data_IF_016769342081
#
_entry.id   IF_016769342081
#
_cell.length_a   1.000
_cell.length_b   1.000
_cell.length_c   1.000
_cell.angle_alpha   90.00
_cell.angle_beta   90.00
_cell.angle_gamma   90.00
#
_symmetry.space_group_name_H-M   'P 1'
#
loop_
_entity.id
_entity.type
_entity.pdbx_description
1 polymer ?
#
# COMPACT_ATOMS: atom_id res chain seq x y z
N UNK A 1 48.23 -32.66 44.68
CA UNK A 1 47.43 -32.16 43.81
C UNK A 1 46.30 -33.94 43.17
N UNK A 2 45.33 -34.35 43.61
CA UNK A 2 44.34 -35.12 43.89
C UNK A 2 43.58 -34.83 42.62
N UNK A 3 43.92 -36.04 41.61
CA UNK A 3 43.39 -35.64 40.49
C UNK A 3 41.63 -36.02 40.91
N UNK A 4 41.09 -35.34 40.41
CA UNK A 4 39.32 -35.84 40.18
C UNK A 4 39.34 -36.77 38.73
N UNK A 5 39.08 -37.47 39.13
CA UNK A 5 38.93 -38.23 38.20
C UNK A 5 37.42 -38.28 37.75
N UNK A 6 37.72 -38.04 36.15
CA UNK A 6 37.06 -36.78 35.82
C UNK A 6 35.49 -37.35 35.02
N UNK A 7 34.55 -38.24 35.56
CA UNK A 7 33.35 -38.65 35.67
C UNK A 7 32.26 -37.80 36.72
N UNK A 8 31.19 -37.09 35.95
CA UNK A 8 30.58 -36.87 36.28
C UNK A 8 28.99 -37.29 37.39
N UNK A 9 29.10 -37.21 38.59
CA UNK A 9 28.42 -38.00 39.68
C UNK A 9 27.04 -38.60 38.99
N UNK A 10 26.50 -39.52 39.43
CA UNK A 10 25.25 -40.20 39.09
C UNK A 10 24.22 -39.49 39.47
N UNK A 11 24.67 -38.64 40.26
CA UNK A 11 22.87 -37.56 40.84
C UNK A 11 23.07 -36.56 39.44
N UNK A 12 24.18 -35.80 39.26
CA UNK A 12 24.08 -34.81 38.05
C UNK A 12 24.00 -34.97 37.03
N UNK A 13 23.96 -36.51 36.33
CA UNK A 13 23.57 -36.98 34.99
C UNK A 13 22.00 -37.44 35.52
N UNK A 14 21.70 -37.84 36.25
CA UNK A 14 20.51 -37.96 36.27
C UNK A 14 19.53 -36.59 36.28
N UNK A 15 19.65 -35.58 36.91
CA UNK A 15 19.26 -34.40 37.13
C UNK A 15 19.27 -33.47 35.55
N UNK A 16 20.46 -33.95 34.89
CA UNK A 16 20.68 -33.36 33.21
C UNK A 16 19.81 -34.11 32.43
N UNK A 17 19.44 -35.50 32.92
CA UNK A 17 18.50 -36.61 31.80
C UNK A 17 16.95 -35.78 32.49
N UNK A 18 16.20 -35.75 33.71
CA UNK A 18 15.40 -35.21 33.65
C UNK A 18 14.60 -34.18 32.92
N UNK A 19 16.18 -32.52 32.98
CA UNK A 19 16.01 -31.58 32.55
C UNK A 19 15.70 -31.82 30.69
N UNK A 20 16.43 -32.63 30.30
CA UNK A 20 16.20 -33.09 28.81
C UNK A 20 14.92 -33.59 28.61
N UNK A 21 14.54 -34.49 29.40
CA UNK A 21 13.07 -35.71 29.36
C UNK A 21 11.89 -34.15 29.56
N UNK A 22 11.85 -33.64 29.84
CA UNK A 22 11.03 -32.14 30.60
C UNK A 22 11.45 -31.20 29.32
N UNK A 23 12.34 -30.85 28.58
CA UNK A 23 12.35 -29.77 27.13
C UNK A 23 12.13 -30.79 26.62
N UNK A 24 12.46 -32.30 26.17
CA UNK A 24 11.94 -33.05 25.19
C UNK A 24 10.26 -33.08 25.21
N UNK A 25 9.52 -32.97 25.81
CA UNK A 25 8.13 -32.69 26.21
C UNK A 25 7.39 -31.69 26.30
N UNK A 26 8.20 -30.64 26.59
CA UNK A 26 7.35 -29.27 26.37
C UNK A 26 8.05 -28.67 24.56
N UNK A 27 8.61 -29.69 23.95
CA UNK A 27 9.34 -29.31 22.75
C UNK A 27 8.33 -30.06 22.10
N UNK A 28 8.02 -31.11 22.01
CA UNK A 28 7.12 -32.16 21.63
C UNK A 28 5.43 -31.85 21.47
N UNK A 29 5.29 -31.11 22.79
CA UNK A 29 4.07 -30.32 22.91
C UNK A 29 3.67 -29.14 21.88
N UNK A 30 4.94 -28.53 22.24
CA UNK A 30 4.93 -26.95 21.61
C UNK A 30 4.85 -27.42 19.63
N UNK A 31 5.55 -28.47 19.32
CA UNK A 31 5.81 -29.41 17.70
C UNK A 31 4.44 -29.69 17.63
N UNK A 32 4.01 -30.41 18.62
CA UNK A 32 2.36 -31.02 18.29
C UNK A 32 1.22 -29.87 18.51
N UNK A 33 1.18 -28.61 18.98
CA UNK A 33 0.36 -27.63 18.80
C UNK A 33 0.70 -26.48 17.61
N UNK A 34 1.83 -26.96 16.92
CA UNK A 34 2.20 -25.92 15.69
C UNK A 34 1.63 -26.69 14.58
N UNK A 35 1.50 -28.18 14.50
CA UNK A 35 1.05 -28.79 13.42
C UNK A 35 0.00 -29.24 13.05
N UNK A 36 -0.72 -29.53 14.68
CA UNK A 36 -2.30 -29.75 14.91
C UNK A 36 -3.14 -28.31 14.28
N UNK A 37 -2.76 -26.66 14.51
CA UNK A 37 -3.52 -26.28 14.20
C UNK A 37 -2.50 -24.99 12.89
N UNK A 38 -2.71 -25.79 11.83
CA UNK A 38 -2.07 -25.57 10.75
C UNK A 38 -2.72 -24.32 9.44
N UNK A 39 -1.92 -23.10 9.85
CA UNK A 39 -2.81 -21.97 9.36
C UNK A 39 -2.53 -20.68 9.91
N UNK A 40 -1.75 -20.70 11.26
CA UNK A 40 -1.70 -19.09 12.39
C UNK A 40 -0.78 -18.32 12.34
N UNK A 41 -0.10 -18.56 11.30
CA UNK A 41 1.42 -17.86 10.67
C UNK A 41 1.11 -17.21 9.52
N UNK A 42 1.35 -15.48 9.44
CA UNK A 42 1.10 -15.04 8.50
C UNK A 42 1.89 -15.37 7.55
N UNK A 43 0.94 -16.05 6.44
CA UNK A 43 0.92 -16.54 4.79
C UNK A 43 0.98 -15.25 3.46
N UNK A 44 2.60 -15.01 3.23
CA UNK A 44 3.59 -14.77 3.02
C UNK A 44 3.05 -12.69 2.43
N UNK A 45 3.54 -12.08 3.69
CA UNK A 45 3.45 -10.38 3.23
C UNK A 45 3.70 -9.75 1.86
N UNK A 46 2.18 -9.24 1.39
CA UNK A 46 3.01 -8.42 0.78
C UNK A 46 3.56 -7.00 1.12
N UNK A 47 4.80 -6.97 -0.18
CA UNK A 47 5.78 -5.75 0.78
C UNK A 47 5.69 -4.68 -0.65
N UNK A 48 5.74 -3.20 -0.09
CA UNK A 48 5.10 -2.27 -0.88
C UNK A 48 5.59 -0.81 -0.38
N UNK A 49 5.78 0.25 -1.01
CA UNK A 49 5.96 1.42 -0.29
C UNK A 49 4.56 1.70 0.43
N UNK A 50 4.34 2.58 1.52
CA UNK A 50 3.20 2.59 2.43
C UNK A 50 2.01 2.97 1.81
N UNK A 51 2.59 4.25 0.73
CA UNK A 51 1.69 5.15 0.19
C UNK A 51 0.74 4.22 -1.42
N UNK A 52 1.25 3.02 -1.13
CA UNK A 52 0.61 2.19 -2.13
C UNK A 52 0.00 1.12 -1.48
N UNK A 53 0.07 0.59 -0.73
CA UNK A 53 -0.14 -0.28 0.02
C UNK A 53 -1.62 0.30 0.44
N UNK A 54 -2.09 1.80 1.57
CA UNK A 54 -3.24 2.67 1.63
C UNK A 54 -3.86 2.88 0.51
N UNK A 55 -3.54 2.93 -1.08
CA UNK A 55 -4.33 2.86 -2.17
C UNK A 55 -4.90 2.22 -2.44
N UNK A 56 -4.55 0.51 -2.05
CA UNK A 56 -5.02 -1.10 -2.45
C UNK A 56 -6.49 -0.65 -1.97
N UNK A 57 -7.47 -0.91 -2.87
CA UNK A 57 -8.93 -1.32 -2.84
C UNK A 57 -9.42 -1.78 -1.31
N UNK A 58 -8.88 -2.67 -0.53
CA UNK A 58 -9.08 -2.71 1.09
C UNK A 58 -9.04 -1.44 1.84
N UNK A 59 -7.69 -0.99 1.03
CA UNK A 59 -7.39 -0.03 2.39
C UNK A 59 -7.78 1.96 2.36
N UNK A 60 -8.11 1.69 1.17
CA UNK A 60 -8.83 3.05 0.63
C UNK A 60 -10.64 3.28 1.74
N UNK A 61 -10.79 2.07 1.57
CA UNK A 61 -12.39 1.63 2.48
C UNK A 61 -12.21 0.71 3.46
N UNK A 62 -11.43 1.31 4.52
CA UNK A 62 -11.32 0.12 5.77
C UNK A 62 -12.48 -0.41 6.43
N UNK A 63 -12.38 -2.10 6.43
CA UNK A 63 -13.67 -2.80 7.08
C UNK A 63 -14.00 -3.62 6.87
N UNK A 64 -15.19 -3.75 6.75
CA UNK A 64 -15.62 -5.47 6.42
C UNK A 64 -15.76 -5.54 5.29
N UNK A 65 -15.95 -6.64 4.40
CA UNK A 65 -16.21 -7.25 3.35
C UNK A 65 -16.60 -8.71 3.39
N UNK A 66 -17.91 -8.84 3.04
CA UNK A 66 -18.09 -10.50 2.45
C UNK A 66 -17.56 -11.30 1.92
N UNK A 67 -17.01 -12.22 1.85
CA UNK A 67 -16.24 -12.92 0.78
C UNK A 67 -17.21 -14.25 0.40
N UNK A 68 -17.82 -14.71 1.13
CA UNK A 68 -18.40 -15.80 0.83
C UNK A 68 -19.66 -15.93 2.11
N UNK A 69 -20.45 -17.12 2.22
CA UNK A 69 -21.82 -17.37 3.08
C UNK A 69 -20.82 -17.17 4.52
N UNK A 70 -19.91 -18.10 4.91
CA UNK A 70 -18.78 -18.07 5.96
C UNK A 70 -17.87 -17.42 6.04
N UNK A 71 -17.54 -16.04 4.55
CA UNK A 71 -16.14 -16.51 4.83
C UNK A 71 -16.34 -14.71 4.91
N UNK A 72 -15.59 -14.04 5.57
CA UNK A 72 -15.29 -12.41 5.64
C UNK A 72 -13.60 -11.99 5.59
N UNK A 73 -13.54 -10.82 4.54
CA UNK A 73 -12.45 -10.07 4.96
C UNK A 73 -12.92 -8.77 5.78
N UNK A 74 -11.47 -8.72 6.73
CA UNK A 74 -11.77 -7.13 7.57
C UNK A 74 -10.06 -6.49 7.17
N UNK A 75 -10.32 -5.27 6.86
CA UNK A 75 -8.83 -4.70 6.65
C UNK A 75 -8.93 -3.51 7.60
N UNK A 76 -7.89 -3.39 7.36
CA UNK A 76 -7.76 -2.12 8.82
C UNK A 76 -6.03 -1.79 8.84
N UNK A 77 -5.92 -0.01 8.99
CA UNK A 77 -4.77 0.91 8.96
C UNK A 77 -4.45 0.90 10.56
N UNK A 78 -3.27 0.77 11.03
CA UNK A 78 -3.03 1.13 12.14
C UNK A 78 -2.12 2.33 12.02
N UNK A 79 -2.59 3.28 12.74
CA UNK A 79 -1.90 5.09 12.74
C UNK A 79 -1.43 5.51 14.13
N UNK A 80 -0.63 6.20 14.22
CA UNK A 80 -0.25 6.62 15.62
C UNK A 80 -1.81 7.10 16.61
N UNK A 81 -1.62 5.96 17.91
CA UNK A 81 -3.12 6.02 18.67
C UNK A 81 -4.50 5.48 18.00
N UNK A 82 -4.60 5.30 16.62
CA UNK A 82 -5.80 4.94 16.31
C UNK A 82 -5.61 3.55 15.67
N UNK A 83 -6.78 2.61 15.35
CA UNK A 83 -6.95 1.72 14.52
C UNK A 83 -8.12 2.58 13.18
N UNK A 84 -7.79 2.54 12.00
CA UNK A 84 -8.81 2.86 11.02
C UNK A 84 -10.02 1.72 10.60
N UNK A 85 -10.65 1.57 10.26
CA UNK A 85 -11.94 1.94 11.59
C UNK A 85 -11.74 1.38 12.76
N UNK A 86 -12.13 2.25 13.59
CA UNK A 86 -12.11 1.82 15.09
C UNK A 86 -12.86 1.10 15.76
N UNK A 87 -13.85 0.86 15.25
CA UNK A 87 -15.07 -0.46 15.60
C UNK A 87 -15.03 -1.38 13.94
N UNK A 88 -15.28 -3.01 14.51
CA UNK A 88 -15.33 -3.96 13.16
C UNK A 88 -16.56 -4.54 14.45
N UNK A 89 -17.43 -5.09 13.14
CA UNK A 89 -18.63 -5.84 13.61
C UNK A 89 -18.72 -7.32 12.42
N UNK A 90 -18.41 -8.53 13.03
CA UNK A 90 -18.65 -9.48 12.39
C UNK A 90 -19.31 -10.72 12.57
N UNK A 91 -20.09 -11.75 11.95
CA UNK A 91 -20.88 -12.82 12.25
C UNK A 91 -20.06 -14.03 13.21
N UNK A 92 -20.70 -14.46 14.20
CA UNK A 92 -19.84 -15.86 14.95
C UNK A 92 -20.21 -16.77 13.60
N UNK A 93 -19.25 -18.06 13.75
CA UNK A 93 -19.22 -19.50 13.07
C UNK A 93 -18.80 -18.99 11.23
N UNK A 94 -17.96 -17.98 11.29
CA UNK A 94 -17.31 -17.40 9.66
C UNK A 94 -16.34 -16.98 10.04
N UNK A 95 -14.88 -17.57 8.93
CA UNK A 95 -13.89 -17.59 9.03
C UNK A 95 -13.59 -16.01 8.63
N UNK A 96 -12.71 -15.36 9.61
CA UNK A 96 -12.25 -13.87 9.44
C UNK A 96 -10.89 -13.90 9.16
N UNK A 97 -10.61 -13.49 7.89
CA UNK A 97 -9.25 -13.36 7.54
C UNK A 97 -8.88 -11.58 7.58
N UNK A 98 -8.33 -11.11 8.86
CA UNK A 98 -7.91 -9.72 9.10
C UNK A 98 -6.25 -9.27 7.76
N UNK A 99 -6.40 -8.42 7.56
CA UNK A 99 -5.55 -7.71 6.42
C UNK A 99 -5.47 -6.11 7.41
N UNK A 100 -4.08 -5.82 7.97
CA UNK A 100 -4.01 -5.04 8.67
C UNK A 100 -2.69 -4.35 8.38
N UNK A 101 -2.45 -3.04 7.82
CA UNK A 101 -0.81 -2.19 7.55
C UNK A 101 -0.58 -1.42 7.87
N UNK A 102 0.58 -0.84 8.27
CA UNK A 102 0.85 0.48 9.18
C UNK A 102 0.79 1.30 7.79
N UNK A 103 0.31 2.95 8.31
CA UNK A 103 0.47 4.32 7.70
C UNK A 103 1.78 5.01 8.25
N UNK A 104 2.16 4.60 9.07
CA UNK A 104 3.65 5.54 9.97
C UNK A 104 4.73 4.30 10.27
N UNK A 105 4.34 3.90 11.90
CA UNK A 105 5.50 3.31 12.38
C UNK A 105 4.65 1.67 12.94
N UNK A 106 5.68 1.00 13.86
CA UNK A 106 5.35 -0.33 13.68
C UNK A 106 4.36 -0.28 15.10
N UNK A 107 3.73 -0.91 14.60
CA UNK A 107 1.74 -0.86 15.48
C UNK A 107 1.96 -2.88 16.08
N UNK A 108 1.56 -2.74 16.99
CA UNK A 108 0.36 -4.43 17.30
C UNK A 108 -1.10 -4.27 16.98
N UNK A 109 -1.33 -5.58 16.40
CA UNK A 109 -2.25 -5.63 16.35
C UNK A 109 -3.24 -7.21 16.99
N UNK A 110 -3.20 -7.06 18.22
CA UNK A 110 -4.02 -8.40 19.17
C UNK A 110 -5.25 -7.84 19.46
N UNK A 111 -6.26 -9.14 19.53
CA UNK A 111 -7.47 -9.29 20.37
C UNK A 111 -7.33 -10.44 21.24
N UNK A 112 -7.26 -9.60 22.50
CA UNK A 112 -6.39 -10.27 23.86
C UNK A 112 -7.59 -11.55 23.98
N UNK A 113 -6.66 -12.89 24.82
CA UNK A 113 -8.07 -14.23 24.82
C UNK A 113 -8.41 -14.82 23.89
N UNK A 114 -7.40 -14.50 22.75
CA UNK A 114 -8.19 -15.14 21.13
C UNK A 114 -6.64 -15.53 20.46
N UNK A 115 -6.33 -15.96 19.70
CA UNK A 115 -5.03 -16.43 19.14
C UNK A 115 -4.47 -15.36 17.74
N UNK A 116 -5.60 -14.14 17.68
CA UNK A 116 -5.17 -13.12 16.89
C UNK A 116 -3.97 -11.86 17.73
N UNK A 117 -2.62 -12.03 17.28
CA UNK A 117 -1.49 -11.34 17.42
C UNK A 117 -1.04 -11.11 16.08
N UNK A 118 -0.40 -10.19 15.74
CA UNK A 118 0.25 -10.09 14.72
C UNK A 118 1.26 -8.27 14.63
N UNK A 119 2.58 -8.62 14.75
CA UNK A 119 2.83 -7.16 14.46
C UNK A 119 2.85 -6.89 12.78
N UNK A 120 2.03 -5.34 12.92
CA UNK A 120 1.96 -4.67 11.75
C UNK A 120 3.27 -3.54 11.12
N UNK A 121 3.80 -3.60 10.28
CA UNK A 121 5.05 -2.46 9.88
C UNK A 121 4.23 -1.94 8.51
N UNK A 122 5.04 -0.67 8.94
CA UNK A 122 4.74 0.28 7.56
C UNK A 122 5.64 -0.43 6.46
N UNK A 123 4.93 -0.48 5.34
CA UNK A 123 4.86 -0.94 3.66
C UNK A 123 4.79 -2.63 3.79
N UNK A 124 4.17 -3.19 4.74
CA UNK A 124 3.56 -4.67 4.72
C UNK A 124 2.11 -4.57 5.23
N UNK A 125 1.78 -5.57 4.41
CA UNK A 125 0.08 -5.97 4.79
C UNK A 125 0.33 -7.07 5.66
N UNK A 126 0.14 -7.08 6.70
CA UNK A 126 -0.38 -8.16 8.00
C UNK A 126 -1.09 -9.03 7.53
N UNK A 127 -1.08 -10.45 7.39
CA UNK A 127 -2.33 -11.38 7.32
C UNK A 127 -2.49 -12.24 8.52
N UNK A 128 -3.71 -12.34 9.44
CA UNK A 128 -3.65 -13.41 10.18
C UNK A 128 -5.33 -13.61 10.00
N UNK A 129 -5.81 -14.85 10.61
CA UNK A 129 -7.60 -15.70 10.19
C UNK A 129 -7.67 -15.78 11.67
N UNK A 130 -9.07 -16.19 11.82
CA UNK A 130 -9.47 -16.79 13.02
C UNK A 130 -10.73 -17.22 12.73
N UNK A 131 -11.54 -17.92 13.44
CA UNK A 131 -13.10 -18.20 13.48
C UNK A 131 -13.51 -17.86 15.01
N UNK A 132 -14.56 -17.23 15.45
CA UNK A 132 -15.23 -17.19 16.50
C UNK A 132 -16.60 -18.06 16.80
N UNK A 133 -16.95 -18.66 17.80
CA UNK A 133 -17.92 -19.33 17.56
C UNK A 133 -19.42 -18.87 19.13
N UNK A 134 -18.76 -17.76 19.57
CA UNK A 134 -19.61 -17.17 20.54
C UNK A 134 -19.75 -15.55 20.46
N UNK A 135 -20.99 -15.25 20.36
CA UNK A 135 -21.09 -13.40 20.58
C UNK A 135 -19.92 -12.99 21.74
N UNK A 136 -19.37 -12.00 21.12
CA UNK A 136 -18.11 -11.60 22.30
C UNK A 136 -17.95 -9.87 21.58
N UNK A 137 -17.48 -9.31 22.60
CA UNK A 137 -16.89 -7.81 22.35
C UNK A 137 -15.35 -8.34 22.85
N UNK A 138 -14.33 -8.06 21.93
CA UNK A 138 -13.33 -8.09 21.73
C UNK A 138 -12.62 -6.37 22.00
N UNK A 139 -11.40 -6.20 23.11
CA UNK A 139 -10.25 -5.03 21.74
C UNK A 139 -9.34 -5.58 21.23
N UNK A 140 -9.63 -3.97 20.41
CA UNK A 140 -8.31 -4.48 19.56
C UNK A 140 -7.33 -3.44 20.17
N UNK A 141 -5.82 -4.31 20.46
CA UNK A 141 -5.05 -3.13 21.45
C UNK A 141 -3.56 -3.54 20.62
N UNK A 142 -3.05 -2.29 20.60
CA UNK A 142 -1.39 -2.15 20.22
C UNK A 142 -0.54 -2.52 20.71
N UNK A 143 -0.17 -3.69 20.96
CA UNK A 143 1.26 -4.47 21.96
C UNK A 143 2.59 -4.22 21.58
N UNK A 144 2.79 -3.31 20.19
CA UNK A 144 4.08 -2.72 19.96
C UNK A 144 3.87 -0.91 20.29
N UNK A 145 4.65 -0.69 21.12
CA UNK A 145 5.07 0.59 21.20
C UNK A 145 5.34 1.63 20.12
N UNK A 146 4.42 2.54 19.84
CA UNK A 146 4.31 3.14 18.93
C UNK A 146 4.69 4.56 19.16
N UNK A 147 4.55 5.06 20.52
CA UNK A 147 5.22 6.51 20.87
C UNK A 147 4.03 6.98 22.36
N UNK A 148 4.63 8.21 22.34
CA UNK A 148 4.15 8.58 23.88
C UNK A 148 2.54 7.86 23.72
N UNK A 149 1.30 8.17 23.17
CA UNK A 149 0.17 8.10 23.57
C UNK A 149 -0.58 6.05 23.20
N UNK A 150 0.66 5.77 23.00
CA UNK A 150 0.54 4.21 22.88
C UNK A 150 -0.40 3.38 23.80
N UNK A 151 -0.59 3.38 24.80
CA UNK A 151 -1.10 3.10 26.13
C UNK A 151 -2.92 3.42 25.43
N UNK A 152 -3.49 4.43 24.90
CA UNK A 152 -4.46 4.89 23.84
C UNK A 152 -4.80 4.35 22.93
N UNK A 153 -4.04 3.71 22.01
CA UNK A 153 -4.40 2.91 21.09
C UNK A 153 -5.45 1.30 20.95
N UNK A 154 -6.53 2.02 21.17
CA UNK A 154 -7.43 0.76 21.41
C UNK A 154 -8.68 0.58 20.24
N UNK A 155 -8.87 -0.22 19.72
CA UNK A 155 -10.17 -0.34 19.20
C UNK A 155 -10.96 -1.52 19.68
N UNK A 156 -12.51 -1.45 19.06
CA UNK A 156 -13.46 -2.61 19.59
C UNK A 156 -13.69 -2.93 17.93
N UNK A 157 -13.97 -4.61 18.39
CA UNK A 157 -14.17 -5.94 17.33
C UNK A 157 -15.41 -6.31 18.21
N UNK A 158 -16.28 -6.40 17.52
CA UNK A 158 -17.60 -7.19 18.31
C UNK A 158 -17.77 -8.51 17.23
N UNK A 159 -17.69 -9.88 17.97
CA UNK A 159 -18.81 -10.60 17.20
C UNK A 159 -20.31 -11.14 17.48
N UNK A 160 -20.90 -11.24 16.64
CA UNK A 160 -22.55 -10.86 16.61
C UNK A 160 -23.06 -12.21 16.01
N UNK A 161 -24.30 -12.75 16.74
CA UNK A 161 -25.18 -14.09 16.25
C UNK A 161 -25.43 -13.67 14.99
N UNK A 162 -26.26 -12.29 15.00
CA UNK A 162 -26.65 -11.91 13.50
C UNK A 162 -26.43 -10.35 13.24
N UNK A 163 -25.49 -10.06 11.82
CA UNK A 163 -24.86 -8.79 11.73
C UNK A 163 -26.56 -8.12 11.35
N UNK A 164 -26.62 -6.73 11.81
CA UNK A 164 -26.89 -5.84 11.73
C UNK A 164 -27.29 -5.37 10.35
N UNK A 165 -28.64 -4.87 9.73
CA UNK A 165 -28.47 -4.74 8.28
C UNK A 165 -28.02 -3.77 8.21
N UNK A 166 -27.60 -2.82 8.77
CA UNK A 166 -26.83 -1.76 8.83
C UNK A 166 -25.49 -1.62 8.91
N UNK A 167 -24.70 -3.06 9.44
CA UNK A 167 -23.11 -3.14 9.11
C UNK A 167 -22.68 -2.87 7.48
N UNK A 168 -21.78 -1.64 7.55
CA UNK A 168 -21.41 -1.52 6.20
C UNK A 168 -20.96 -2.79 5.70
N UNK A 169 -21.12 -3.89 5.51
CA UNK A 169 -20.50 -5.29 5.03
C UNK A 169 -20.77 -4.60 3.33
N UNK A 170 -19.07 -4.19 3.14
CA UNK A 170 -19.73 -4.02 1.21
C UNK A 170 -19.24 -5.69 0.52
N UNK A 171 -20.33 -5.98 0.23
CA UNK A 171 -20.07 -7.31 -0.52
C UNK A 171 -19.58 -7.48 -2.07
N UNK A 172 -18.44 -7.22 -2.35
CA UNK A 172 -17.40 -7.78 -3.40
C UNK A 172 -18.08 -8.87 -4.54
N UNK A 173 -18.89 -8.36 -4.97
CA UNK A 173 -18.90 -9.64 -6.15
C UNK A 173 -17.11 -9.59 -6.79
N UNK A 174 -16.93 -10.62 -7.56
CA UNK A 174 -15.63 -10.75 -7.81
C UNK A 174 -15.23 -10.29 -9.41
N UNK A 175 -15.52 -8.93 -9.23
CA UNK A 175 -15.19 -8.39 -10.47
C UNK A 175 -13.06 -8.28 -10.39
N UNK A 176 -13.06 -8.67 -11.12
CA UNK A 176 -11.70 -9.27 -12.19
C UNK A 176 -10.82 -7.47 -11.89
N UNK A 177 -9.82 -7.52 -11.14
CA UNK A 177 -8.61 -6.78 -11.62
C UNK A 177 -8.09 -6.72 -12.27
N UNK A 178 -8.54 -5.51 -13.50
CA UNK A 178 -8.11 -5.31 -14.16
C UNK A 178 -7.30 -3.77 -14.48
N UNK A 179 -6.28 -3.80 -15.40
CA UNK A 179 -5.82 -2.44 -16.07
C UNK A 179 -5.33 -1.27 -15.42
N UNK A 180 -5.83 -1.15 -14.46
CA UNK A 180 -5.02 0.64 -14.02
C UNK A 180 -4.62 0.93 -13.03
N UNK A 181 -4.27 -0.42 -12.06
CA UNK A 181 -3.00 -0.26 -10.62
C UNK A 181 -2.38 -1.23 -11.37
N UNK A 182 -2.25 -1.68 -12.62
CA UNK A 182 -0.82 -2.56 -13.23
C UNK A 182 -0.36 -1.42 -13.98
N UNK A 183 -0.73 -0.44 -14.63
CA UNK A 183 -0.15 1.08 -15.05
C UNK A 183 0.31 2.08 -14.10
N UNK A 184 -0.51 1.89 -13.12
CA UNK A 184 0.53 3.16 -12.31
C UNK A 184 1.82 2.34 -11.41
N UNK A 185 1.90 1.23 -11.48
CA UNK A 185 3.05 0.22 -10.79
C UNK A 185 3.85 0.10 -11.78
N UNK A 186 3.71 0.15 -13.57
CA UNK A 186 4.56 0.31 -14.58
C UNK A 186 5.42 1.99 -14.80
N UNK A 187 4.12 2.48 -14.30
CA UNK A 187 4.80 4.18 -14.44
C UNK A 187 5.68 4.77 -13.83
N UNK A 188 5.47 3.94 -12.17
CA UNK A 188 6.43 4.46 -11.01
C UNK A 188 8.23 3.82 -11.89
N UNK A 189 7.97 2.74 -12.04
CA UNK A 189 8.96 1.84 -13.04
C UNK A 189 9.87 2.69 -13.68
N UNK A 190 8.85 2.78 -14.74
CA UNK A 190 9.13 3.85 -16.23
C UNK A 190 9.69 5.39 -15.39
N UNK A 191 8.92 6.04 -14.37
CA UNK A 191 9.56 7.24 -14.01
C UNK A 191 10.50 7.14 -13.15
N UNK A 192 11.08 6.03 -12.01
CA UNK A 192 12.74 6.17 -11.52
C UNK A 192 13.72 5.98 -12.69
N UNK A 193 13.62 5.26 -13.72
CA UNK A 193 14.24 5.04 -14.92
C UNK A 193 14.73 6.48 -15.17
N UNK A 194 13.50 6.96 -15.87
CA UNK A 194 14.17 8.24 -17.23
C UNK A 194 13.53 9.39 -16.86
N UNK A 195 12.68 9.73 -15.93
CA UNK A 195 12.17 11.23 -15.52
C UNK A 195 13.15 11.41 -13.79
N UNK A 196 13.27 10.82 -13.33
CA UNK A 196 13.60 10.88 -11.33
C UNK A 196 15.17 11.70 -11.53
N UNK A 197 16.09 11.80 -12.78
CA UNK A 197 17.33 12.30 -12.86
C UNK A 197 17.24 13.90 -13.23
N UNK A 198 15.86 14.37 -13.81
CA UNK A 198 15.89 15.73 -13.84
C UNK A 198 14.79 16.36 -12.78
N UNK A 199 13.51 15.60 -12.61
CA UNK A 199 12.63 15.90 -12.36
C UNK A 199 12.56 15.38 -10.61
N UNK A 200 13.14 14.61 -10.20
CA UNK A 200 13.73 14.29 -8.76
C UNK A 200 12.73 13.11 -8.50
N UNK A 201 13.00 12.13 -7.67
CA UNK A 201 12.26 10.94 -6.87
C UNK A 201 10.75 11.44 -6.39
N UNK A 202 10.97 12.86 -5.81
CA UNK A 202 10.27 13.37 -5.40
C UNK A 202 9.46 14.36 -6.03
N UNK A 203 9.66 14.28 -7.48
CA UNK A 203 8.71 15.29 -8.33
C UNK A 203 8.94 16.81 -8.13
N UNK A 204 9.86 17.48 -6.95
CA UNK A 204 10.22 18.62 -6.73
C UNK A 204 11.05 19.48 -7.94
N UNK A 205 11.39 18.75 -8.90
CA UNK A 205 12.55 19.35 -9.65
C UNK A 205 13.74 19.65 -9.45
N UNK A 206 14.64 20.71 -10.20
CA UNK A 206 15.40 21.07 -9.03
C UNK A 206 15.97 22.53 -9.60
N UNK A 207 15.68 23.83 -8.62
CA UNK A 207 15.75 25.11 -9.09
C UNK A 207 15.10 25.74 -10.44
N UNK A 208 15.89 26.13 -11.25
CA UNK A 208 15.14 27.00 -12.35
C UNK A 208 15.54 25.71 -13.64
N UNK A 209 16.27 24.59 -13.29
CA UNK A 209 16.57 23.88 -14.17
C UNK A 209 15.83 22.84 -14.76
N UNK A 210 14.84 22.39 -13.73
CA UNK A 210 14.18 21.35 -13.82
C UNK A 210 12.57 21.89 -13.13
N UNK A 211 10.97 21.70 -14.33
CA UNK A 211 10.23 21.89 -13.11
C UNK A 211 9.78 21.18 -12.29
N UNK A 212 9.44 21.67 -11.06
CA UNK A 212 8.35 20.19 -10.10
C UNK A 212 7.17 20.08 -11.30
N UNK A 213 7.23 18.83 -11.19
CA UNK A 213 5.64 17.96 -11.39
C UNK A 213 4.44 18.20 -10.65
N UNK A 214 5.06 17.86 -9.10
CA UNK A 214 4.54 17.99 -7.78
C UNK A 214 3.71 18.75 -7.69
N UNK A 215 2.47 18.64 -7.24
CA UNK A 215 1.41 20.26 -7.10
C UNK A 215 0.81 20.85 -8.47
N UNK A 216 1.88 20.67 -9.60
CA UNK A 216 1.80 21.50 -10.70
C UNK A 216 0.59 20.40 -12.14
N UNK A 217 1.52 19.09 -12.08
CA UNK A 217 0.23 18.63 -12.88
C UNK A 217 -0.82 18.44 -12.93
N UNK A 218 -1.26 18.02 -11.59
CA UNK A 218 -2.78 17.43 -11.43
C UNK A 218 -3.47 18.84 -11.89
N UNK A 219 -3.16 20.07 -12.26
CA UNK A 219 -3.72 21.53 -12.52
C UNK A 219 -3.87 20.68 -14.30
N UNK A 220 -3.20 20.41 -15.04
CA UNK A 220 -3.44 19.89 -16.28
C UNK A 220 -4.06 18.92 -16.72
N UNK A 221 -4.14 17.81 -15.72
CA UNK A 221 -4.16 16.34 -16.10
C UNK A 221 -5.68 16.27 -15.95
N UNK A 222 -6.79 17.29 -15.58
CA UNK A 222 -7.97 17.32 -15.09
C UNK A 222 -9.11 17.34 -16.87
N UNK A 223 -7.73 18.23 -17.95
CA UNK A 223 -8.98 18.23 -19.13
C UNK A 223 -8.25 17.60 -19.74
N UNK A 224 -9.16 17.27 -21.10
CA UNK A 224 -8.64 16.10 -22.45
C UNK A 224 -7.78 16.98 -22.98
N UNK A 225 -7.59 18.44 -23.22
CA UNK A 225 -6.77 19.09 -23.63
C UNK A 225 -5.39 19.06 -23.03
N UNK A 226 -5.44 19.32 -21.64
CA UNK A 226 -4.05 19.24 -20.90
C UNK A 226 -3.53 17.60 -20.92
N UNK A 227 -4.16 16.46 -20.83
CA UNK A 227 -3.47 15.15 -21.16
C UNK A 227 -2.93 15.17 -22.61
N UNK A 228 -3.58 15.67 -23.32
CA UNK A 228 -3.55 15.41 -25.07
C UNK A 228 -1.57 16.18 -24.92
N UNK A 229 -1.75 17.70 -24.30
CA UNK A 229 -0.47 18.26 -24.36
C UNK A 229 0.63 17.56 -23.21
N UNK A 230 0.23 16.59 -22.17
CA UNK A 230 1.39 16.26 -21.55
C UNK A 230 1.91 14.59 -21.87
N UNK A 231 0.61 14.42 -22.81
CA UNK A 231 1.21 12.74 -23.74
C UNK A 231 2.12 13.58 -24.85
N UNK A 232 1.81 14.72 -25.45
CA UNK A 232 2.83 15.25 -26.12
C UNK A 232 4.10 15.53 -25.79
N UNK A 233 4.34 15.82 -24.30
CA UNK A 233 5.34 16.23 -24.16
C UNK A 233 6.48 15.32 -24.07
N UNK A 234 5.88 14.12 -23.22
CA UNK A 234 6.37 12.82 -23.20
C UNK A 234 6.49 12.22 -24.64
N UNK A 235 5.43 12.06 -25.63
CA UNK A 235 6.48 11.70 -26.99
C UNK A 235 7.50 12.23 -27.65
N UNK A 236 7.34 13.53 -27.96
CA UNK A 236 8.17 14.79 -28.63
C UNK A 236 9.35 15.50 -28.01
N UNK A 237 8.82 15.73 -26.82
CA UNK A 237 9.49 16.29 -26.04
C UNK A 237 9.44 17.76 -25.91
N UNK A 238 10.16 18.46 -24.63
CA UNK A 238 9.69 19.80 -24.92
C UNK A 238 10.78 21.23 -25.12
N UNK A 239 10.46 22.28 -26.14
CA UNK A 239 11.62 23.29 -25.66
C UNK A 239 10.83 24.48 -25.76
N UNK A 240 11.90 25.43 -25.11
CA UNK A 240 11.29 26.72 -24.93
C UNK A 240 10.76 26.88 -23.52
N UNK A 241 10.40 28.20 -23.47
CA UNK A 241 9.83 28.98 -22.00
C UNK A 241 8.89 28.38 -21.91
N UNK A 242 8.51 27.99 -20.52
CA UNK A 242 7.44 27.46 -19.79
C UNK A 242 6.94 28.34 -18.48
N UNK A 243 5.89 28.12 -17.82
CA UNK A 243 5.88 28.76 -16.45
C UNK A 243 5.46 27.21 -15.43
N UNK A 244 5.64 26.94 -14.59
CA UNK A 244 5.30 26.09 -13.74
C UNK A 244 5.93 26.52 -12.46
N UNK A 245 4.87 26.64 -11.27
CA UNK A 245 4.59 26.68 -10.09
C UNK A 245 5.49 28.20 -9.74
N UNK A 246 5.12 29.04 -10.46
CA UNK A 246 5.14 30.54 -10.52
C UNK A 246 6.55 30.92 -11.30
N UNK A 247 7.05 29.87 -11.56
CA UNK A 247 8.56 30.99 -12.29
C UNK A 247 8.48 30.04 -14.09
N UNK A 248 9.70 30.60 -14.50
CA UNK A 248 9.71 30.57 -15.55
C UNK A 248 11.31 29.50 -15.86
N UNK A 249 11.63 28.65 -16.96
CA UNK A 249 11.66 27.75 -17.10
C UNK A 249 11.65 27.56 -18.71
N UNK A 250 13.23 26.94 -19.36
CA UNK A 250 13.81 27.50 -20.25
C UNK A 250 14.92 26.57 -20.63
N UNK A 251 14.62 25.18 -20.57
CA UNK A 251 15.08 23.59 -20.34
C UNK A 251 14.77 23.07 -21.97
N UNK A 252 15.72 21.77 -21.87
CA UNK A 252 15.01 20.71 -23.09
C UNK A 252 14.67 19.37 -22.36
N UNK A 253 13.37 19.66 -22.73
CA UNK A 253 13.23 17.53 -22.34
C UNK A 253 13.00 16.52 -23.72
N UNK A 254 13.97 16.27 -23.42
CA UNK A 254 13.94 14.97 -24.93
C UNK A 254 12.75 14.25 -24.97
N UNK A 255 12.96 13.58 -25.97
CA UNK A 255 11.51 13.13 -26.59
C UNK A 255 11.87 11.61 -26.13
N UNK A 256 10.70 10.61 -25.64
CA UNK A 256 11.01 9.23 -25.20
C UNK A 256 10.02 8.60 -26.47
N UNK A 257 9.02 9.03 -26.53
CA UNK A 257 8.65 8.03 -28.05
C UNK A 257 9.20 6.40 -28.69
N UNK A 258 10.71 6.86 -28.70
CA UNK A 258 11.38 5.44 -28.82
C UNK A 258 11.67 4.63 -28.21
N UNK A 259 11.51 5.48 -26.69
CA UNK A 259 12.48 4.09 -25.58
C UNK A 259 11.01 3.57 -24.40
N UNK A 260 9.95 4.14 -24.68
CA UNK A 260 8.92 3.96 -23.83
C UNK A 260 7.81 3.41 -25.13
N UNK A 261 7.19 2.38 -24.16
CA UNK A 261 5.65 1.69 -24.66
C UNK A 261 4.74 2.77 -24.54
N UNK A 262 2.92 2.17 -24.96
CA UNK A 262 2.09 3.39 -24.53
C UNK A 262 1.33 2.77 -23.06
N UNK A 263 2.12 1.82 -22.96
CA UNK A 263 1.25 1.70 -21.39
C UNK A 263 2.42 2.09 -20.42
N UNK A 264 3.58 2.02 -20.42
CA UNK A 264 4.55 2.75 -19.97
C UNK A 264 4.49 4.71 -19.99
N UNK A 265 4.28 5.11 -20.87
CA UNK A 265 3.75 6.54 -21.10
C UNK A 265 2.81 7.06 -20.39
N UNK A 266 1.60 6.34 -20.54
CA UNK A 266 0.28 5.97 -19.80
C UNK A 266 0.09 6.10 -18.11
N UNK A 267 0.87 4.72 -17.95
CA UNK A 267 1.26 4.78 -16.72
C UNK A 267 2.10 5.80 -15.63
N UNK A 268 3.06 6.58 -16.35
CA UNK A 268 4.04 7.53 -15.69
C UNK A 268 3.15 8.78 -15.62
N UNK A 269 2.04 8.92 -16.79
CA UNK A 269 0.97 9.74 -16.01
C UNK A 269 0.00 9.91 -14.84
N UNK A 270 -0.29 8.47 -15.28
CA UNK A 270 -1.15 7.53 -14.19
C UNK A 270 -0.41 7.81 -12.43
N UNK A 271 1.08 7.97 -12.19
CA UNK A 271 1.69 7.76 -11.58
C UNK A 271 1.67 9.16 -11.29
N UNK A 272 2.34 9.70 -11.39
CA UNK A 272 2.29 11.70 -11.49
C UNK A 272 1.08 12.45 -11.08
N UNK A 273 -0.46 11.86 -11.35
CA UNK A 273 -1.27 12.33 -10.54
C UNK A 273 -1.36 11.91 -9.45
N UNK A 274 -0.81 10.65 -9.11
CA UNK A 274 -1.09 9.85 -8.05
C UNK A 274 -0.10 10.24 -7.03
N UNK A 275 1.51 10.29 -7.07
CA UNK A 275 2.68 10.49 -6.76
C UNK A 275 2.79 11.88 -5.64
N UNK A 276 3.07 12.04 -4.68
CA UNK A 276 3.35 13.34 -3.80
C UNK A 276 2.19 13.88 -3.14
N UNK A 277 1.57 12.87 -2.88
CA UNK A 277 -0.07 14.17 -2.62
C UNK A 277 -0.55 14.32 -3.69
N UNK A 278 -0.71 14.40 -5.04
CA UNK A 278 -0.97 14.86 -6.28
C UNK A 278 -2.88 14.20 -6.48
N UNK A 279 -2.95 12.97 -6.10
CA UNK A 279 -4.01 12.58 -5.91
C UNK A 279 -5.36 12.83 -5.42
N UNK A 280 -5.11 13.20 -4.26
CA UNK A 280 -5.52 14.52 -3.47
C UNK A 280 -6.04 15.49 -3.67
N UNK A 281 -5.73 16.29 -5.19
CA UNK A 281 -5.93 17.43 -5.99
C UNK A 281 -6.80 16.63 -7.22
N UNK A 282 -6.64 15.38 -7.52
CA UNK A 282 -7.62 14.76 -8.48
C UNK A 282 -9.58 14.99 -8.25
N UNK A 283 -10.10 15.23 -9.31
CA UNK A 283 -11.92 15.13 -8.75
C UNK A 283 -12.07 13.48 -8.74
N UNK A 284 -13.17 13.31 -7.83
CA UNK A 284 -13.63 11.66 -7.95
C UNK A 284 -13.65 11.17 -9.13
N UNK A 285 -14.21 11.56 -10.70
CA UNK A 285 -14.78 11.92 -11.93
C UNK A 285 -12.91 11.06 -12.72
N UNK A 286 -12.04 11.97 -12.16
CA UNK A 286 -10.80 11.86 -12.83
C UNK A 286 -10.52 10.66 -13.78
N UNK A 287 -10.74 10.76 -14.92
CA UNK A 287 -10.07 9.53 -15.96
C UNK A 287 -8.22 9.70 -16.00
N UNK A 288 -7.85 8.65 -16.41
CA UNK A 288 -6.32 8.86 -16.27
C UNK A 288 -6.25 8.36 -18.25
N UNK A 289 -5.01 8.75 -18.17
CA UNK A 289 -5.08 8.47 -19.99
C UNK A 289 -4.43 7.02 -20.42
N UNK A 290 -5.89 6.47 -20.95
CA UNK A 290 -5.90 5.72 -21.63
C UNK A 290 -4.60 5.09 -22.73
N UNK A 291 -4.02 3.55 -22.89
CA UNK A 291 -2.96 3.34 -23.57
C UNK A 291 -3.19 3.74 -24.95
N UNK A 292 -4.17 3.55 -25.25
CA UNK A 292 -5.04 3.75 -26.69
C UNK A 292 -4.41 5.15 -27.34
N UNK A 293 -4.94 6.19 -26.09
CA UNK A 293 -4.88 7.56 -26.69
C UNK A 293 -3.22 7.87 -26.83
N UNK A 294 -2.79 6.95 -25.50
CA UNK A 294 -0.92 7.43 -26.66
C UNK A 294 -0.56 6.96 -27.83
N UNK A 295 -1.40 5.45 -28.20
CA UNK A 295 -1.07 5.20 -29.44
C UNK A 295 -1.52 6.09 -30.64
N UNK A 296 -2.89 6.47 -30.40
CA UNK A 296 -3.23 7.56 -31.29
C UNK A 296 -2.56 8.74 -31.48
N UNK A 297 -1.89 9.35 -30.63
CA UNK A 297 -1.18 10.57 -30.26
C UNK A 297 0.53 10.19 -30.77
N UNK A 298 0.93 8.98 -30.82
CA UNK A 298 2.10 8.53 -31.69
C UNK A 298 1.81 8.32 -32.99
N UNK A 299 0.30 8.50 -33.88
CA UNK A 299 0.17 8.75 -35.25
C UNK A 299 0.89 9.84 -35.79
N UNK A 300 0.73 10.98 -35.11
CA UNK A 300 1.19 12.36 -35.33
C UNK A 300 2.82 12.36 -35.46
N UNK A 301 3.06 13.78 -36.06
CA UNK A 301 4.89 13.78 -36.17
C UNK A 301 4.29 15.01 -35.82
N UNK A 302 5.35 15.34 -34.37
CA UNK A 302 5.12 17.17 -33.95
C UNK A 302 6.77 16.97 -33.69
N UNK A 303 6.85 18.93 -33.75
CA UNK A 303 8.07 19.30 -33.32
C UNK A 303 8.33 19.81 -31.88
N UNK A 304 9.20 19.99 -31.41
CA UNK A 304 9.82 20.59 -30.18
C UNK A 304 9.02 21.73 -29.84
N UNK A 305 8.63 22.48 -30.67
CA UNK A 305 8.19 23.80 -30.79
C UNK A 305 6.69 23.76 -31.14
N UNK A 306 5.93 22.83 -31.81
CA UNK A 306 4.53 22.46 -31.86
C UNK A 306 4.03 22.27 -30.45
N UNK A 307 4.46 21.46 -30.13
CA UNK A 307 4.87 20.78 -28.80
C UNK A 307 4.41 21.84 -28.05
N UNK A 308 5.34 22.96 -27.82
CA UNK A 308 5.35 23.82 -26.69
C UNK A 308 3.78 24.95 -27.46
N UNK A 309 3.88 25.01 -28.51
CA UNK A 309 2.00 25.71 -28.57
C UNK A 309 1.18 24.93 -27.98
N UNK A 310 1.44 24.03 -28.23
CA UNK A 310 0.10 23.03 -28.47
C UNK A 310 -0.12 23.06 -26.42
N UNK A 311 0.75 23.05 -25.49
CA UNK A 311 0.74 23.15 -24.12
C UNK A 311 0.44 23.88 -24.16
N UNK A 312 0.91 25.40 -24.43
CA UNK A 312 1.01 26.70 -24.25
C UNK A 312 -0.70 27.12 -24.37
N UNK A 313 -1.37 26.40 -25.53
CA UNK A 313 -3.19 26.84 -25.94
C UNK A 313 -3.68 25.77 -25.06
N UNK A 314 -2.96 24.42 -24.21
CA UNK A 314 -3.88 23.72 -23.93
C UNK A 314 -3.83 24.17 -21.93
N UNK A 315 -3.01 24.92 -22.03
CA UNK A 315 -2.80 25.13 -20.25
C UNK A 315 -3.13 26.30 -20.06
N UNK A 316 -3.71 27.58 -21.09
CA UNK A 316 -4.25 28.89 -20.79
C UNK A 316 -3.09 29.73 -20.32
N UNK A 317 -2.89 30.89 -21.18
CA UNK A 317 -1.62 31.66 -20.92
C UNK A 317 -1.66 32.25 -19.15
N UNK A 318 -0.55 30.96 -18.41
CA UNK A 318 -0.07 31.50 -17.18
C UNK A 318 -1.07 32.48 -16.43
N UNK A 319 -1.60 31.90 -15.54
CA UNK A 319 -1.78 32.14 -14.27
C UNK A 319 -0.67 31.63 -12.70
#
# INVERSE_FOLDING_TARGET
>A
MTGRDGKTPNYELRWFVIGLLGLAVLLGLSFWRMFSAPGRFPTDPMTASIHRILKEKMFRHPGVVKLGPHHYQVSLIARQFQFDPDKIVVPENARIDFYVTSADVIHGFELPGTDVNVEVLPGYVAHVFATFHKPHEYLVVCDQYCGIGHQNMIGKFEVVSHLPAKAAVSTIAPTTGTATASLEKLGAAAYASHCAACHQANGQGLGSAFPPLMGTVPEYERSAAGQAALTDVLLYGLKGPINAAGKTYNGMMPAWASQLDDRQVAGILAYIAEAWGNGTREPEDYKPVAPAAIKAARAKTMTRTEVHAARAAAFGNGK
#
